data_IF_512383284799
#
_entry.id   IF_512383284799
#
_cell.length_a   1.000
_cell.length_b   1.000
_cell.length_c   1.000
_cell.angle_alpha   90.00
_cell.angle_beta   90.00
_cell.angle_gamma   90.00
#
_symmetry.space_group_name_H-M   'P 1'
#
loop_
_entity.id
_entity.type
_entity.pdbx_description
1 polymer ?
#
# COMPACT_ATOMS: atom_id res chain seq x y z
N UNK A 1 -17.70 -0.97 8.78
CA UNK A 1 -16.71 -1.51 9.32
C UNK A 1 -15.95 -2.05 8.30
N UNK A 2 -14.71 -1.80 7.83
CA UNK A 2 -13.92 -1.85 7.02
C UNK A 2 -13.14 -3.30 7.80
N UNK A 3 -12.78 -4.13 6.40
CA UNK A 3 -12.02 -5.29 6.80
C UNK A 3 -10.48 -4.84 5.81
N UNK A 4 -9.68 -5.89 6.36
CA UNK A 4 -7.81 -5.89 5.88
C UNK A 4 -7.80 -7.06 5.65
N UNK A 5 -7.54 -8.27 4.77
CA UNK A 5 -6.91 -9.43 4.33
C UNK A 5 -5.37 -9.20 3.75
N UNK A 6 -5.15 -9.77 4.76
CA UNK A 6 -3.46 -10.05 4.27
C UNK A 6 -3.20 -11.45 3.63
N UNK A 7 -2.93 -10.93 2.23
CA UNK A 7 -2.09 -12.01 1.35
C UNK A 7 -0.61 -12.05 1.41
N UNK A 8 -0.14 -13.28 1.91
CA UNK A 8 1.61 -13.29 2.00
C UNK A 8 2.02 -14.26 0.98
N UNK A 9 3.02 -14.17 0.21
CA UNK A 9 4.31 -14.98 -0.39
C UNK A 9 5.45 -14.87 0.38
N UNK A 10 5.30 -15.98 1.53
CA UNK A 10 6.42 -16.79 2.39
C UNK A 10 7.53 -16.81 1.33
N UNK A 11 7.49 -17.18 0.53
CA UNK A 11 9.11 -17.41 -0.35
C UNK A 11 9.69 -16.29 -1.25
N UNK A 12 8.81 -15.07 -1.18
CA UNK A 12 8.83 -13.40 -1.16
C UNK A 12 9.48 -12.90 -0.28
N UNK A 13 9.16 -13.53 0.56
CA UNK A 13 8.52 -12.34 1.77
C UNK A 13 7.46 -11.14 1.83
N UNK A 14 7.21 -11.06 0.91
CA UNK A 14 6.07 -10.23 0.66
C UNK A 14 4.53 -10.75 1.42
N UNK A 15 3.85 -8.94 1.55
CA UNK A 15 2.61 -8.99 1.70
C UNK A 15 1.60 -8.33 0.58
N UNK A 16 0.40 -8.67 -0.21
CA UNK A 16 -0.73 -7.84 -0.54
C UNK A 16 -1.81 -7.42 0.67
N UNK A 17 -2.63 -6.92 -0.09
CA UNK A 17 -3.72 -6.15 1.35
C UNK A 17 -4.97 -6.12 0.32
N UNK A 18 -5.69 -6.63 0.96
CA UNK A 18 -7.31 -6.22 0.08
C UNK A 18 -7.72 -5.69 1.25
N UNK A 19 -8.39 -4.35 1.25
CA UNK A 19 -9.02 -3.83 1.82
C UNK A 19 -10.45 -3.86 1.32
N UNK A 20 -11.54 -3.92 2.13
CA UNK A 20 -12.95 -3.79 1.98
C UNK A 20 -13.63 -2.75 2.31
N UNK A 21 -14.32 -2.23 2.43
CA UNK A 21 -16.17 -1.78 2.84
C UNK A 21 -17.33 -2.74 2.60
N UNK A 22 -17.25 -3.77 2.77
CA UNK A 22 -18.19 -4.68 2.85
C UNK A 22 -20.20 -4.37 2.46
N UNK A 23 -20.00 -2.96 3.45
CA UNK A 23 -21.36 -2.27 4.21
C UNK A 23 -21.54 -1.58 2.48
N UNK A 24 -20.73 -1.22 2.08
CA UNK A 24 -20.97 -0.33 0.67
C UNK A 24 -20.53 -1.46 -1.10
N UNK A 25 -19.73 -2.77 -0.71
CA UNK A 25 -19.56 -3.37 -1.76
C UNK A 25 -18.47 -3.08 -2.33
N UNK A 26 -17.22 -2.48 -1.59
CA UNK A 26 -16.71 -1.83 -2.44
C UNK A 26 -15.43 -2.36 -2.09
N UNK A 27 -14.29 -2.44 -2.58
CA UNK A 27 -12.62 -3.14 -2.01
C UNK A 27 -11.54 -2.54 -3.15
N UNK A 28 -10.65 -2.40 -2.54
CA UNK A 28 -8.90 -2.01 -3.24
C UNK A 28 -7.98 -3.00 -2.94
N UNK A 29 -7.03 -3.30 -3.92
CA UNK A 29 -5.47 -4.10 -3.64
C UNK A 29 -4.55 -3.01 -3.26
N UNK A 30 -3.60 -3.13 -2.47
CA UNK A 30 -2.32 -2.55 -2.00
C UNK A 30 -1.30 -3.62 -2.71
N UNK A 31 0.07 -3.46 -3.30
CA UNK A 31 0.87 -3.79 -3.55
C UNK A 31 0.18 -5.62 -4.20
N UNK A 32 -0.21 -5.51 -5.50
CA UNK A 32 -0.68 -6.95 -5.89
C UNK A 32 0.19 -7.59 -6.58
N UNK A 33 0.84 -9.02 -6.66
CA UNK A 33 1.54 -9.48 -6.89
C UNK A 33 0.68 -10.04 -8.43
N UNK A 34 1.14 -10.71 -9.51
CA UNK A 34 0.84 -11.00 -10.75
C UNK A 34 -0.11 -12.25 -10.70
N UNK A 35 -0.21 -13.11 -9.71
CA UNK A 35 -1.31 -13.91 -9.07
C UNK A 35 -2.54 -13.54 -8.85
N UNK A 36 -3.60 -12.93 -9.46
CA UNK A 36 -4.48 -11.69 -9.19
C UNK A 36 -5.69 -12.30 -8.87
N UNK A 37 -5.61 -14.08 -9.02
CA UNK A 37 -6.76 -14.76 -8.64
C UNK A 37 -7.17 -15.05 -7.30
N UNK A 38 -6.04 -14.81 -6.41
CA UNK A 38 -6.49 -14.54 -5.08
C UNK A 38 -7.29 -13.56 -4.58
N UNK A 39 -7.20 -12.21 -5.24
CA UNK A 39 -7.95 -11.41 -4.52
C UNK A 39 -9.02 -11.10 -5.17
N UNK A 40 -9.50 -12.13 -6.72
CA UNK A 40 -10.83 -12.39 -7.11
C UNK A 40 -11.41 -13.00 -5.87
N UNK A 41 -10.65 -14.04 -5.83
CA UNK A 41 -11.78 -15.20 -4.86
C UNK A 41 -12.05 -14.44 -3.12
N UNK A 42 -10.86 -13.57 -3.17
CA UNK A 42 -11.22 -12.80 -1.59
C UNK A 42 -12.37 -11.91 -2.08
N UNK A 43 -12.59 -10.98 -3.03
CA UNK A 43 -13.63 -10.11 -3.42
C UNK A 43 -14.52 -10.81 -3.40
N UNK A 44 -14.79 -12.14 -4.15
CA UNK A 44 -16.16 -13.01 -4.87
C UNK A 44 -17.08 -13.38 -2.83
N UNK A 45 -15.82 -13.67 -2.33
CA UNK A 45 -16.09 -14.49 -0.65
C UNK A 45 -16.90 -13.16 0.11
N UNK A 46 -16.41 -11.95 -0.33
CA UNK A 46 -16.85 -10.95 0.66
C UNK A 46 -17.75 -9.84 -0.11
N UNK A 47 -18.53 -10.74 -1.29
CA UNK A 47 -19.54 -9.35 -2.13
C UNK A 47 -19.26 -8.38 -2.57
N UNK A 48 -17.86 -8.06 -2.55
CA UNK A 48 -17.07 -6.59 -3.26
C UNK A 48 -16.60 -6.67 -4.54
N UNK A 49 -16.62 -5.74 -4.97
CA UNK A 49 -16.22 -5.23 -6.33
C UNK A 49 -14.75 -4.21 -5.97
N UNK A 50 -13.97 -4.87 -6.70
CA UNK A 50 -12.69 -4.04 -6.34
C UNK A 50 -12.56 -3.27 -7.35
N UNK A 51 -12.35 -2.02 -7.28
CA UNK A 51 -12.33 -0.79 -7.61
C UNK A 51 -11.08 -0.01 -7.81
N UNK A 52 -9.91 -0.11 -7.23
CA UNK A 52 -9.14 0.31 -7.22
C UNK A 52 -7.34 -1.05 -7.25
N UNK A 53 -6.13 -0.67 -7.60
CA UNK A 53 -4.91 -1.43 -7.33
C UNK A 53 -4.21 -0.42 -7.08
N UNK A 54 -3.40 -0.24 -6.56
CA UNK A 54 -2.30 0.64 -5.75
C UNK A 54 -0.84 -0.23 -5.62
N UNK A 55 0.16 0.42 -6.37
CA UNK A 55 1.68 0.13 -5.34
C UNK A 55 2.16 1.02 -4.71
N UNK A 56 3.15 0.50 -3.50
CA UNK A 56 3.09 1.31 -2.64
C UNK A 56 4.56 1.68 -3.19
N UNK A 57 5.24 1.37 -4.13
CA UNK A 57 6.57 1.24 -4.79
C UNK A 57 6.76 0.41 -6.21
N UNK A 58 7.72 0.58 -6.77
CA UNK A 58 8.01 -0.07 -8.03
C UNK A 58 9.12 -1.10 -7.72
N UNK A 59 8.68 -2.47 -7.07
CA UNK A 59 8.92 -3.75 -6.62
C UNK A 59 10.21 -4.07 -7.74
N UNK A 60 10.79 -4.23 -7.43
CA UNK A 60 11.98 -5.37 -7.46
C UNK A 60 12.05 -6.92 -7.57
N UNK A 61 11.45 -7.26 -6.09
CA UNK A 61 11.46 -8.79 -6.40
C UNK A 61 10.17 -9.16 -7.07
N UNK A 62 9.20 -8.62 -7.39
CA UNK A 62 8.27 -9.13 -8.08
C UNK A 62 7.16 -8.34 -8.99
N UNK A 63 6.66 -8.62 -10.09
CA UNK A 63 5.93 -7.92 -11.19
C UNK A 63 4.44 -7.63 -10.44
N UNK A 64 3.95 -6.34 -10.39
CA UNK A 64 2.69 -6.02 -9.67
C UNK A 64 1.82 -6.32 -10.57
N UNK A 65 0.99 -7.04 -10.01
CA UNK A 65 -0.68 -7.32 -10.66
C UNK A 65 -1.71 -6.24 -11.13
N UNK A 66 -0.94 -5.04 -10.63
CA UNK A 66 -2.09 -3.88 -11.07
C UNK A 66 -2.71 -3.76 -12.43
N UNK A 67 -1.57 -4.03 -13.30
CA UNK A 67 -2.68 -4.02 -14.73
C UNK A 67 -3.40 -5.01 -15.40
N UNK A 68 -3.12 -6.45 -14.26
CA UNK A 68 -3.75 -8.02 -14.46
C UNK A 68 -5.26 -7.26 -13.74
N UNK A 69 -4.98 -7.14 -12.68
CA UNK A 69 -6.17 -6.34 -11.93
C UNK A 69 -6.75 -5.44 -12.97
N UNK A 70 -6.47 -4.21 -13.76
CA UNK A 70 -7.03 -3.24 -14.04
C UNK A 70 -7.74 -3.69 -15.47
N UNK A 71 -7.44 -5.02 -16.37
CA UNK A 71 -8.15 -5.75 -17.50
C UNK A 71 -8.86 -6.95 -17.07
N UNK A 72 -8.91 -7.50 -15.95
CA UNK A 72 -9.65 -8.74 -15.24
C UNK A 72 -10.66 -8.21 -14.86
N UNK A 73 -10.71 -7.13 -13.91
CA UNK A 73 -11.69 -6.75 -12.67
C UNK A 73 -11.98 -5.38 -13.25
N UNK A 74 -11.72 -4.76 -13.77
CA UNK A 74 -11.81 -3.30 -14.59
C UNK A 74 -11.32 -2.23 -13.08
N UNK A 75 -10.45 -2.63 -12.36
CA UNK A 75 -9.91 -1.54 -11.22
C UNK A 75 -8.84 -0.32 -12.16
N UNK A 76 -9.06 0.12 -11.15
CA UNK A 76 -8.68 2.02 -11.94
C UNK A 76 -7.18 1.84 -11.16
N UNK A 77 -5.97 1.81 -11.85
CA UNK A 77 -4.82 1.86 -11.66
C UNK A 77 -4.03 3.71 -11.63
N UNK A 78 -4.90 4.01 -10.23
CA UNK A 78 -4.29 5.24 -10.02
C UNK A 78 -2.64 5.55 -9.25
N UNK A 79 -2.08 6.39 -9.70
CA UNK A 79 -0.74 6.79 -9.55
C UNK A 79 -1.15 8.46 -8.79
N UNK A 80 -1.98 7.77 -7.19
CA UNK A 80 -1.96 9.10 -6.47
C UNK A 80 -0.43 9.41 -6.14
N UNK A 81 -1.18 11.34 -5.94
CA UNK A 81 -0.14 12.09 -6.19
C UNK A 81 0.08 12.66 -4.54
N UNK A 82 1.57 13.01 -3.97
CA UNK A 82 1.82 13.01 -2.59
C UNK A 82 0.47 14.08 -2.09
N UNK A 83 0.22 13.36 -0.67
CA UNK A 83 -0.64 14.20 -0.52
C UNK A 83 -2.60 13.91 -0.79
N UNK A 84 -2.80 13.48 -2.48
CA UNK A 84 -3.46 13.19 -2.89
C UNK A 84 -4.76 12.10 -2.45
N UNK A 85 -6.07 12.53 -2.15
CA UNK A 85 -6.78 11.30 -1.30
C UNK A 85 -8.00 10.53 -2.44
N UNK A 86 -8.38 9.45 -2.05
CA UNK A 86 -9.20 8.66 -3.52
C UNK A 86 -10.51 7.78 -2.12
N UNK A 87 -11.30 7.73 -2.50
CA UNK A 87 -12.53 6.85 -2.08
C UNK A 87 -12.73 5.50 -2.25
N UNK A 88 -13.31 4.86 -1.62
CA UNK A 88 -13.25 3.64 -1.80
C UNK A 88 -14.71 3.26 -0.90
N UNK A 89 -15.86 3.52 -1.19
CA UNK A 89 -17.09 2.85 -0.28
C UNK A 89 -17.15 4.13 0.37
N UNK A 90 -17.10 3.96 2.18
CA UNK A 90 -17.16 4.80 2.98
C UNK A 90 -15.58 5.71 3.40
N UNK A 91 -14.94 4.65 3.18
CA UNK A 91 -13.07 4.40 3.20
C UNK A 91 -12.43 6.03 2.32
N UNK A 92 -11.53 6.27 3.32
CA UNK A 92 -10.54 7.25 2.27
C UNK A 92 -9.30 6.71 2.75
N UNK A 93 -8.62 7.19 1.15
CA UNK A 93 -7.50 6.73 1.13
C UNK A 93 -6.04 8.07 1.02
N UNK A 94 -5.50 7.89 1.71
CA UNK A 94 -4.32 9.31 1.36
C UNK A 94 -3.06 8.87 0.96
N UNK A 95 -2.56 9.06 -0.28
CA UNK A 95 -1.06 8.67 -0.55
C UNK A 95 -0.21 9.83 0.58
N UNK A 96 0.66 9.03 1.23
CA UNK A 96 2.22 9.83 1.68
C UNK A 96 3.18 9.58 0.74
N UNK A 97 3.95 10.35 0.34
CA UNK A 97 5.39 10.23 -0.04
C UNK A 97 6.19 9.91 1.17
N UNK A 98 6.99 8.39 1.07
CA UNK A 98 8.09 7.88 2.09
C UNK A 98 8.88 7.60 1.55
N UNK A 99 9.80 8.36 0.94
CA UNK A 99 10.89 8.18 0.47
C UNK A 99 12.27 7.47 0.94
N UNK A 100 13.27 6.54 0.46
CA UNK A 100 14.18 6.31 1.62
C UNK A 100 14.42 4.78 0.86
N UNK A 101 13.53 3.66 0.88
CA UNK A 101 13.47 2.68 -0.05
C UNK A 101 13.54 2.66 -1.93
N UNK A 102 12.73 3.20 -2.17
CA UNK A 102 13.23 3.98 -3.16
C UNK A 102 12.37 5.50 -3.21
N UNK A 103 12.89 6.42 -4.26
CA UNK A 103 12.54 7.60 -4.26
C UNK A 103 10.86 8.03 -4.75
N UNK A 104 10.01 7.70 -5.50
CA UNK A 104 9.16 7.44 -5.74
C UNK A 104 8.37 7.11 -4.55
N UNK A 105 8.46 5.95 -3.48
CA UNK A 105 7.90 5.50 -2.13
C UNK A 105 6.74 5.89 -1.82
N UNK A 106 5.55 5.64 -1.38
CA UNK A 106 4.26 5.98 -1.22
C UNK A 106 3.88 4.75 -0.39
N UNK A 107 3.37 5.67 0.97
CA UNK A 107 2.93 4.92 1.82
C UNK A 107 1.59 5.14 1.41
N UNK A 108 0.40 4.51 2.32
CA UNK A 108 -1.41 4.87 1.54
C UNK A 108 -1.77 5.03 3.67
N UNK A 109 -2.12 5.69 3.80
CA UNK A 109 -3.36 5.47 5.40
C UNK A 109 -4.35 5.81 4.83
N UNK A 110 -5.22 4.98 5.06
CA UNK A 110 -6.89 4.15 5.54
C UNK A 110 -6.96 5.23 6.34
N UNK A 111 -8.35 5.84 5.90
CA UNK A 111 -8.99 6.73 7.08
C UNK A 111 -10.29 6.20 7.09
N UNK A 112 -11.19 6.14 8.12
CA UNK A 112 -12.43 5.68 8.40
C UNK A 112 -13.27 6.80 9.29
N UNK A 113 -14.47 7.10 9.20
CA UNK A 113 -15.00 8.35 9.98
C UNK A 113 -14.31 9.58 10.08
N UNK A 114 -13.32 9.81 9.42
CA UNK A 114 -12.19 11.33 9.40
C UNK A 114 -11.24 10.40 10.00
N UNK A 115 -10.87 9.52 10.61
CA UNK A 115 -9.77 8.67 11.60
C UNK A 115 -8.86 8.25 11.36
N UNK A 116 -7.72 8.44 11.14
CA UNK A 116 -6.78 7.03 10.76
C UNK A 116 -6.54 5.85 11.02
N UNK A 117 -6.74 4.58 10.63
CA UNK A 117 -6.91 3.52 11.13
C UNK A 117 -5.71 2.94 11.06
N UNK A 118 -5.07 3.25 9.59
CA UNK A 118 -4.15 1.97 9.07
C UNK A 118 -3.33 2.23 8.22
N UNK A 119 -1.91 2.33 8.43
CA UNK A 119 -1.07 2.20 7.79
C UNK A 119 -0.12 1.36 6.91
N UNK A 120 -0.90 1.31 5.44
CA UNK A 120 0.40 0.48 4.60
C UNK A 120 1.66 0.70 4.26
N UNK A 121 2.61 0.55 5.20
CA UNK A 121 3.57 1.25 5.06
C UNK A 121 4.81 0.77 3.65
N UNK A 122 4.46 -0.36 2.91
CA UNK A 122 5.77 -0.76 2.30
C UNK A 122 6.45 -0.88 2.46
N UNK A 123 7.97 -0.57 2.17
CA UNK A 123 9.15 -0.56 2.41
C UNK A 123 9.62 0.71 3.84
N UNK A 124 8.91 1.85 3.49
CA UNK A 124 9.24 2.98 4.89
C UNK A 124 9.62 2.12 6.02
N UNK A 125 8.29 1.59 6.54
CA UNK A 125 8.58 1.12 7.59
C UNK A 125 8.07 -0.45 7.99
N UNK A 126 8.83 -1.13 8.61
CA UNK A 126 8.83 -2.93 9.55
C UNK A 126 8.71 -3.15 10.13
N UNK A 127 8.41 -4.31 10.84
CA UNK A 127 8.64 -4.99 12.32
C UNK A 127 10.25 -4.56 12.65
N UNK A 128 11.12 -3.83 13.09
CA UNK A 128 12.16 -3.25 13.90
C UNK A 128 12.92 -3.03 12.55
N UNK A 129 12.46 -2.71 11.49
CA UNK A 129 13.21 -2.65 10.87
C UNK A 129 13.25 -1.54 9.99
N UNK A 130 13.24 -1.25 8.71
CA UNK A 130 13.19 -0.63 6.66
C UNK A 130 13.87 -0.99 5.94
N UNK A 131 12.94 -0.98 4.97
CA UNK A 131 13.60 -1.36 4.07
C UNK A 131 15.39 -0.84 3.68
N UNK A 132 15.88 -1.74 2.39
CA UNK A 132 17.17 -0.74 2.28
C UNK A 132 17.28 0.29 1.50
N UNK A 133 18.09 1.14 1.18
CA UNK A 133 18.34 2.12 0.75
C UNK A 133 19.17 2.09 -0.50
N UNK A 134 20.19 1.26 -0.56
CA UNK A 134 21.31 0.73 -1.62
C UNK A 134 20.45 0.10 -2.91
N UNK A 135 19.08 -0.09 -3.22
CA UNK A 135 19.12 -0.77 -4.35
C UNK A 135 19.71 -0.02 -5.45
N UNK A 136 19.33 1.33 -5.47
CA UNK A 136 19.66 2.00 -6.53
C UNK A 136 21.60 2.74 -7.11
N UNK A 137 22.25 1.65 -6.05
CA UNK A 137 23.30 1.72 -6.01
C UNK A 137 24.69 2.60 -4.78
N UNK A 138 25.50 2.43 -4.75
CA UNK A 138 26.34 3.15 -4.16
C UNK A 138 26.27 4.25 -3.89
N UNK A 139 26.44 5.42 -4.78
CA UNK A 139 26.15 6.58 -5.19
C UNK A 139 24.70 7.70 -4.32
N UNK A 140 23.76 6.46 -4.26
CA UNK A 140 22.36 7.16 -3.97
C UNK A 140 22.08 6.73 -2.19
N UNK A 141 22.79 5.81 -2.19
CA UNK A 141 22.62 4.87 -1.01
C UNK A 141 22.49 5.85 0.16
N UNK A 142 23.08 7.01 0.57
CA UNK A 142 23.43 7.92 1.55
C UNK A 142 22.13 8.50 1.59
N UNK A 143 21.94 9.46 0.41
CA UNK A 143 20.73 10.22 -0.08
C UNK A 143 19.33 9.51 0.22
N UNK A 144 18.90 8.25 0.28
CA UNK A 144 18.27 7.57 0.28
C UNK A 144 17.65 7.00 2.10
N UNK A 145 19.11 7.13 2.43
CA UNK A 145 19.13 6.69 3.90
C UNK A 145 18.33 7.78 4.63
N UNK A 146 19.26 8.98 4.47
CA UNK A 146 18.66 10.49 4.91
C UNK A 146 17.22 10.59 4.49
N UNK A 147 16.76 10.60 3.14
CA UNK A 147 15.46 10.48 3.33
C UNK A 147 14.15 9.41 4.21
N UNK A 148 14.48 7.93 4.45
CA UNK A 148 14.20 6.95 5.19
C UNK A 148 14.48 7.92 6.14
N UNK A 149 14.71 8.23 6.89
CA UNK A 149 15.18 8.91 8.31
C UNK A 149 14.22 10.17 8.56
N UNK A 150 14.24 10.98 7.06
CA UNK A 150 13.16 12.27 7.18
C UNK A 150 11.39 11.32 7.36
N UNK A 151 11.58 10.27 6.57
CA UNK A 151 10.05 10.02 6.21
C UNK A 151 9.91 9.60 8.05
N UNK A 152 10.33 8.75 8.57
CA UNK A 152 10.20 8.19 10.21
C UNK A 152 10.00 9.58 10.86
N UNK A 153 11.02 10.60 10.84
CA UNK A 153 11.10 11.53 11.86
C UNK A 153 10.05 13.06 11.42
N UNK A 154 9.97 13.03 10.31
CA UNK A 154 8.83 13.90 9.96
C UNK A 154 7.54 13.91 9.15
N UNK A 155 7.59 12.66 8.30
CA UNK A 155 6.74 12.47 7.76
C UNK A 155 5.61 11.42 8.13
N UNK A 156 5.86 10.87 9.13
CA UNK A 156 4.89 9.56 9.75
C UNK A 156 4.51 10.10 10.93
N UNK A 157 5.08 11.31 11.63
CA UNK A 157 4.96 11.30 12.96
C UNK A 157 3.42 11.84 13.55
N UNK A 158 3.49 12.52 12.47
CA UNK A 158 1.46 13.18 12.45
C UNK A 158 0.75 12.00 12.63
N UNK A 159 1.04 10.79 12.48
CA UNK A 159 0.19 9.91 12.64
C UNK A 159 -0.20 9.31 14.14
N UNK A 160 -1.64 8.56 14.26
CA UNK A 160 -1.62 8.40 15.67
C UNK A 160 -0.89 7.88 16.10
N UNK A 161 -0.83 7.21 17.31
CA UNK A 161 0.13 6.19 18.54
C UNK A 161 -0.39 4.80 17.64
N UNK A 162 -1.72 4.63 17.89
CA UNK A 162 -2.58 3.58 18.27
C UNK A 162 -2.79 3.53 16.50
N UNK A 163 -2.37 3.84 15.64
CA UNK A 163 -2.48 3.45 13.94
C UNK A 163 -2.06 2.14 13.66
N UNK A 164 -2.98 1.31 13.10
CA UNK A 164 -2.08 0.09 12.40
C UNK A 164 -1.25 -0.11 11.81
N UNK A 165 -0.26 -0.73 11.39
CA UNK A 165 0.45 -0.85 10.43
C UNK A 165 0.92 -2.03 10.05
N UNK A 166 0.40 -2.01 8.43
CA UNK A 166 0.87 -3.13 7.37
C UNK A 166 1.74 -3.22 6.56
#
# INVERSE_FOLDING_TARGET
MFTVDVVRAPELGNASFVVADPERGAGMVIDPMRDIERYLEIAKAKNIKLTHALDTHLHNDYVSGCRELAAEAGTNIDELAPNQEMKVGDLSIRALHTPGHTPEHKSYVLTEAGRPKVLFSGGAVMLGAIARTDLFGPHLAVHLALEALSTLQVRLRGLPDDIAVY
#
